data_IF_988399262607
#
_entry.id   IF_988399262607
#
_cell.length_a   1.000
_cell.length_b   1.000
_cell.length_c   1.000
_cell.angle_alpha   90.00
_cell.angle_beta   90.00
_cell.angle_gamma   90.00
#
_symmetry.space_group_name_H-M   'P 1'
#
loop_
_entity.id
_entity.type
_entity.pdbx_description
1 polymer ?
#
# COMPACT_ATOMS: atom_id res chain seq x y z
N UNK A 1 18.03 19.26 0.41
CA UNK A 1 17.81 20.03 0.96
C UNK A 1 17.39 20.36 2.04
N UNK A 2 17.63 19.57 3.31
CA UNK A 2 17.77 19.77 4.98
C UNK A 2 19.53 20.64 5.31
N UNK A 3 20.20 20.15 4.64
CA UNK A 3 21.21 20.98 5.03
C UNK A 3 21.63 22.64 4.70
N UNK A 4 20.30 22.93 3.32
CA UNK A 4 20.67 24.19 3.18
C UNK A 4 19.68 25.31 3.86
N UNK A 5 18.48 24.26 4.01
CA UNK A 5 17.57 25.21 4.70
C UNK A 5 16.84 24.84 5.91
N UNK A 6 17.50 23.76 6.48
CA UNK A 6 17.55 23.16 8.40
C UNK A 6 16.76 22.27 8.23
N UNK A 7 16.37 22.05 9.30
CA UNK A 7 15.70 20.67 9.70
C UNK A 7 14.39 20.34 9.47
N UNK A 8 13.56 21.65 9.13
CA UNK A 8 12.19 22.35 9.08
C UNK A 8 12.57 23.17 7.97
N UNK A 9 12.01 22.94 6.94
CA UNK A 9 11.78 23.82 5.67
C UNK A 9 10.43 23.53 5.01
N UNK A 10 9.69 24.58 4.64
CA UNK A 10 8.61 24.76 3.75
C UNK A 10 8.75 24.41 2.05
N UNK A 11 7.96 23.67 1.65
CA UNK A 11 8.50 23.36 0.16
C UNK A 11 6.65 23.37 -0.45
N UNK A 12 6.79 24.18 -1.62
CA UNK A 12 5.61 24.27 -2.57
C UNK A 12 5.32 23.00 -3.47
N UNK A 13 4.50 22.12 -3.31
CA UNK A 13 4.26 20.68 -4.05
C UNK A 13 2.50 21.48 -4.65
N UNK A 14 3.26 21.90 -6.02
CA UNK A 14 1.93 22.23 -7.09
C UNK A 14 1.03 23.23 -6.47
N UNK A 15 -0.31 23.04 -6.29
CA UNK A 15 -0.77 24.61 -5.42
C UNK A 15 -0.56 24.25 -3.65
N UNK A 16 -0.18 22.87 -3.29
CA UNK A 16 -0.09 22.73 -2.02
C UNK A 16 1.15 22.98 -1.11
N UNK A 17 1.31 23.71 -0.10
CA UNK A 17 2.50 23.57 0.85
C UNK A 17 2.48 22.60 1.51
N UNK A 18 3.68 21.84 1.70
CA UNK A 18 3.98 20.24 2.46
C UNK A 18 5.24 21.30 3.38
N UNK A 19 4.89 21.17 4.45
CA UNK A 19 6.00 21.24 5.75
C UNK A 19 6.97 19.79 5.73
N UNK A 20 7.79 19.75 5.55
CA UNK A 20 9.17 18.98 5.52
C UNK A 20 10.25 19.12 6.43
N UNK A 21 9.66 17.93 7.20
CA UNK A 21 10.55 17.51 8.51
C UNK A 21 11.66 16.56 8.70
N UNK A 22 12.90 16.91 8.89
CA UNK A 22 14.11 16.26 8.27
C UNK A 22 14.59 15.62 9.30
N UNK A 23 14.39 16.29 10.70
CA UNK A 23 14.84 15.95 12.31
C UNK A 23 14.09 14.83 12.78
N UNK A 24 14.84 14.10 13.15
CA UNK A 24 14.19 12.72 13.73
C UNK A 24 13.68 12.99 15.32
N UNK A 25 14.24 14.19 15.88
CA UNK A 25 13.87 14.73 17.23
C UNK A 25 12.15 15.22 17.11
N UNK A 26 11.68 16.06 15.92
CA UNK A 26 10.47 16.57 15.51
C UNK A 26 9.46 15.51 14.91
N UNK A 27 10.33 14.24 14.23
CA UNK A 27 9.68 13.35 13.53
C UNK A 27 8.92 12.22 14.86
N UNK A 28 9.72 11.82 15.67
CA UNK A 28 9.09 11.68 17.08
C UNK A 28 7.93 12.48 17.64
N UNK A 29 8.12 14.03 17.45
CA UNK A 29 7.33 14.59 18.76
C UNK A 29 5.94 14.53 17.59
N UNK A 30 6.15 14.46 16.15
CA UNK A 30 4.92 14.43 15.44
C UNK A 30 4.57 13.27 15.52
N UNK A 31 4.97 12.23 15.08
CA UNK A 31 4.63 10.67 15.37
C UNK A 31 3.99 10.10 16.90
N UNK A 32 4.34 11.11 18.38
CA UNK A 32 3.71 10.49 19.16
C UNK A 32 3.16 11.37 19.75
N UNK A 33 3.42 12.34 20.21
CA UNK A 33 2.59 13.31 20.76
C UNK A 33 1.25 14.15 20.34
N UNK A 34 2.18 14.38 19.15
CA UNK A 34 0.75 15.34 18.36
C UNK A 34 -0.01 14.05 16.89
N UNK A 35 0.60 12.86 17.10
CA UNK A 35 -0.02 11.87 16.36
C UNK A 35 -1.37 11.92 15.76
N UNK A 36 -2.50 12.10 16.10
CA UNK A 36 -3.73 12.62 16.02
C UNK A 36 -3.70 14.06 14.70
N UNK A 37 -2.82 14.57 15.33
CA UNK A 37 -2.92 15.98 14.02
C UNK A 37 -2.24 15.51 12.29
N UNK A 38 -1.30 14.68 13.13
CA UNK A 38 -0.87 13.92 11.39
C UNK A 38 -1.08 12.94 11.13
N UNK A 39 -2.13 12.49 12.03
CA UNK A 39 -3.02 11.01 11.59
C UNK A 39 -3.41 11.08 9.87
N UNK A 40 -4.34 12.50 9.91
CA UNK A 40 -4.95 12.59 8.72
C UNK A 40 -4.27 12.75 7.06
N UNK A 41 -4.36 11.95 6.04
CA UNK A 41 -3.39 12.57 5.32
C UNK A 41 -4.27 13.49 4.06
N UNK A 42 -3.55 14.71 3.17
CA UNK A 42 -4.40 15.48 2.64
C UNK A 42 -5.29 15.02 1.63
N UNK A 43 -5.98 15.59 1.07
CA UNK A 43 -7.29 14.99 0.00
C UNK A 43 -6.63 14.94 -1.11
N UNK A 44 -6.40 14.09 -2.27
CA UNK A 44 -5.82 14.04 -3.15
C UNK A 44 -6.83 13.34 -4.11
N UNK A 45 -6.60 13.59 -5.23
CA UNK A 45 -7.34 12.79 -6.46
C UNK A 45 -7.10 11.39 -6.36
N UNK A 46 -5.98 10.97 -6.61
CA UNK A 46 -5.18 9.66 -6.07
C UNK A 46 -6.19 9.09 -4.83
N UNK A 47 -6.40 9.56 -3.91
CA UNK A 47 -6.76 9.14 -2.56
C UNK A 47 -8.40 8.95 -2.67
N UNK A 48 -8.95 9.59 -3.40
CA UNK A 48 -10.42 9.49 -4.13
C UNK A 48 -10.85 8.54 -4.92
N UNK A 49 -9.78 8.64 -5.76
CA UNK A 49 -10.01 7.61 -6.90
C UNK A 49 -9.92 6.05 -6.39
N UNK A 50 -8.41 5.79 -5.86
CA UNK A 50 -8.09 4.54 -5.23
C UNK A 50 -8.41 3.87 -4.06
N UNK A 51 -8.65 5.28 -3.33
CA UNK A 51 -9.48 4.76 -1.91
C UNK A 51 -10.70 5.02 -1.80
N UNK A 52 -11.47 4.79 -2.79
CA UNK A 52 -13.11 4.70 -3.07
C UNK A 52 -13.62 5.45 -2.30
N UNK A 53 -13.12 7.06 -2.82
CA UNK A 53 -13.53 8.40 -1.63
C UNK A 53 -13.24 7.95 -0.62
N UNK A 54 -12.27 7.54 -0.23
CA UNK A 54 -11.59 7.46 1.08
C UNK A 54 -12.23 6.59 2.03
N UNK A 55 -13.12 5.51 1.56
CA UNK A 55 -13.54 4.83 2.63
C UNK A 55 -12.27 3.55 2.66
N UNK A 56 -11.38 3.24 1.85
CA UNK A 56 -10.28 2.45 1.75
C UNK A 56 -9.29 2.82 3.27
N UNK A 57 -9.00 2.10 3.89
CA UNK A 57 -8.33 2.49 5.70
C UNK A 57 -7.00 3.06 5.32
N UNK A 58 -6.24 3.05 4.17
CA UNK A 58 -5.01 3.65 3.96
C UNK A 58 -5.48 4.95 3.37
N UNK A 59 -6.20 5.41 3.30
CA UNK A 59 -6.67 6.75 2.83
C UNK A 59 -7.80 7.50 3.33
N UNK A 60 -8.43 6.74 4.70
CA UNK A 60 -9.41 7.47 5.04
C UNK A 60 -9.08 8.55 6.08
N UNK A 61 -9.44 9.57 6.29
CA UNK A 61 -9.12 10.76 7.07
C UNK A 61 -9.13 10.19 8.53
N UNK A 62 -8.50 10.79 9.52
CA UNK A 62 -8.51 9.82 10.72
C UNK A 62 -9.99 10.74 11.56
N UNK A 63 -10.96 9.27 11.65
CA UNK A 63 -11.77 9.24 12.59
C UNK A 63 -11.93 7.83 13.54
N UNK A 64 -13.34 7.65 14.13
CA UNK A 64 -13.98 6.32 14.00
C UNK A 64 -13.07 4.85 13.57
N UNK A 65 -13.94 5.38 12.58
CA UNK A 65 -13.95 4.41 11.56
C UNK A 65 -12.43 4.00 11.17
N UNK A 66 -11.50 4.76 11.00
CA UNK A 66 -10.11 4.86 10.80
C UNK A 66 -9.32 4.12 11.59
N UNK A 67 -9.91 4.53 13.03
CA UNK A 67 -9.16 3.30 14.12
C UNK A 67 -9.39 2.29 14.46
N UNK A 68 -10.79 1.82 14.20
CA UNK A 68 -11.37 0.31 14.30
C UNK A 68 -10.69 -0.44 13.10
N UNK A 69 -10.90 -0.11 12.10
CA UNK A 69 -10.45 -0.77 10.35
C UNK A 69 -8.68 -0.90 10.75
N UNK A 70 -7.95 0.01 11.51
CA UNK A 70 -6.36 0.62 11.61
C UNK A 70 -5.88 -1.27 12.82
N UNK A 71 -6.98 -1.01 13.78
CA UNK A 71 -6.67 -1.62 14.69
C UNK A 71 -6.87 -3.33 14.39
N UNK A 72 -7.79 -3.67 13.43
CA UNK A 72 -8.10 -4.72 12.91
C UNK A 72 -7.21 -5.50 12.04
N UNK A 73 -6.54 -4.46 10.28
CA UNK A 73 -6.00 -4.55 10.10
C UNK A 73 -4.39 -5.06 10.84
N UNK A 74 -4.04 -4.25 11.84
CA UNK A 74 -2.88 -4.21 12.89
C UNK A 74 -2.81 -5.73 13.54
N UNK A 75 -4.37 -6.18 13.86
CA UNK A 75 -3.62 -7.37 14.59
C UNK A 75 -4.37 -8.76 13.59
N UNK A 76 -5.32 -8.66 12.80
CA UNK A 76 -5.41 -9.47 11.67
C UNK A 76 -4.58 -9.80 10.31
N UNK A 77 -4.17 -8.94 10.09
CA UNK A 77 -3.02 -8.79 8.81
C UNK A 77 -1.44 -8.82 9.20
N UNK A 78 -1.40 -7.70 9.85
CA UNK A 78 0.08 -7.01 10.04
C UNK A 78 0.20 -7.72 11.72
N UNK A 79 0.11 -8.43 12.24
CA UNK A 79 0.86 -9.14 13.36
C UNK A 79 1.68 -9.62 13.05
N UNK A 80 2.83 -10.07 14.20
CA UNK A 80 4.44 -11.02 14.25
C UNK A 80 3.15 -12.04 13.96
N UNK A 81 2.62 -12.78 14.24
CA UNK A 81 2.01 -14.03 13.73
C UNK A 81 1.69 -14.45 12.79
N UNK A 82 0.68 -13.60 12.13
CA UNK A 82 0.16 -13.29 11.06
C UNK A 82 1.05 -13.54 9.66
N UNK A 83 2.37 -12.43 10.43
CA UNK A 83 2.97 -12.40 8.88
C UNK A 83 4.14 -13.32 8.99
N UNK A 84 4.72 -13.82 10.30
CA UNK A 84 4.90 -15.54 9.99
C UNK A 84 4.64 -16.67 9.45
N UNK A 85 3.22 -16.81 9.90
CA UNK A 85 1.92 -17.71 9.05
C UNK A 85 2.64 -17.19 7.29
N UNK A 86 2.03 -16.32 6.99
CA UNK A 86 2.52 -16.03 6.02
C UNK A 86 3.78 -16.19 4.84
N UNK A 87 4.52 -16.32 5.71
CA UNK A 87 6.31 -15.98 5.36
C UNK A 87 6.44 -16.52 4.05
N UNK A 88 6.15 -18.35 3.95
CA UNK A 88 6.17 -18.75 3.06
C UNK A 88 5.64 -18.33 1.45
N UNK A 89 4.70 -17.82 1.77
CA UNK A 89 4.09 -17.04 0.46
C UNK A 89 5.10 -15.84 -0.30
N UNK A 90 5.08 -14.94 0.86
CA UNK A 90 6.56 -13.57 0.55
C UNK A 90 7.77 -14.30 0.22
N UNK A 91 8.52 -15.24 0.63
CA UNK A 91 9.91 -16.10 0.24
C UNK A 91 9.02 -16.51 -1.34
N UNK A 92 8.26 -17.56 -1.61
CA UNK A 92 7.69 -18.04 -3.03
C UNK A 92 7.53 -16.82 -4.15
N UNK A 93 6.99 -16.10 -3.86
CA UNK A 93 6.87 -14.57 -4.84
C UNK A 93 7.94 -13.96 -5.21
N UNK A 94 8.87 -13.75 -4.25
CA UNK A 94 10.40 -12.81 -3.98
C UNK A 94 10.78 -13.87 -5.16
N UNK A 95 11.29 -15.00 -4.87
CA UNK A 95 11.77 -15.99 -5.71
C UNK A 95 11.19 -16.13 -7.04
N UNK A 96 9.89 -15.97 -7.38
CA UNK A 96 9.25 -15.96 -8.79
C UNK A 96 10.26 -14.94 -9.22
N UNK A 97 10.13 -13.67 -8.67
CA UNK A 97 10.03 -12.42 -9.17
C UNK A 97 11.61 -12.74 -9.34
N UNK A 98 12.71 -12.65 -8.79
CA UNK A 98 14.09 -13.11 -9.25
C UNK A 98 14.46 -13.83 -10.11
N UNK A 99 13.35 -14.79 -10.36
CA UNK A 99 13.82 -15.55 -11.20
C UNK A 99 13.11 -15.01 -12.48
N UNK A 100 12.24 -14.71 -12.62
CA UNK A 100 12.17 -13.24 -13.29
C UNK A 100 12.62 -12.09 -14.32
N UNK A 101 12.93 -11.49 -13.47
CA UNK A 101 14.41 -10.57 -13.51
C UNK A 101 15.36 -11.21 -13.91
N UNK A 102 16.18 -12.59 -13.59
CA UNK A 102 16.82 -13.00 -14.18
C UNK A 102 17.13 -13.44 -15.42
N UNK A 103 15.56 -14.27 -15.75
CA UNK A 103 15.65 -14.61 -17.29
C UNK A 103 15.45 -13.64 -18.09
N UNK A 104 15.05 -12.49 -17.39
CA UNK A 104 14.92 -11.03 -18.53
C UNK A 104 16.15 -10.15 -18.67
N UNK A 105 16.92 -10.70 -17.97
CA UNK A 105 18.60 -10.26 -17.85
C UNK A 105 19.24 -11.15 -18.87
N UNK A 106 18.89 -12.60 -18.68
CA UNK A 106 20.03 -13.32 -19.68
C UNK A 106 19.60 -13.48 -21.28
N UNK A 107 17.97 -13.09 -21.33
CA UNK A 107 17.95 -13.00 -23.02
C UNK A 107 18.06 -11.34 -23.46
N UNK A 108 18.95 -10.60 -22.76
CA UNK A 108 19.12 -9.27 -23.39
C UNK A 108 20.44 -9.24 -23.50
N UNK A 109 21.62 -10.62 -22.42
CA UNK A 109 22.82 -10.54 -22.81
C UNK A 109 23.09 -10.52 -24.40
N UNK A 110 22.54 -11.17 -25.16
CA UNK A 110 22.97 -10.87 -27.01
C UNK A 110 22.27 -9.92 -27.92
N UNK A 111 22.32 -9.29 -26.55
CA UNK A 111 22.06 -7.90 -27.95
C UNK A 111 22.70 -6.99 -27.39
N UNK A 112 23.46 -7.09 -26.22
CA UNK A 112 24.39 -5.83 -25.64
C UNK A 112 23.75 -4.86 -25.22
N UNK A 113 22.80 -4.74 -24.75
CA UNK A 113 21.40 -3.29 -24.53
C UNK A 113 21.59 -3.27 -23.03
N UNK A 114 21.52 -2.47 -22.67
CA UNK A 114 21.66 -2.13 -21.27
C UNK A 114 20.49 -2.48 -20.72
N UNK A 115 19.94 -2.94 -20.01
CA UNK A 115 18.50 -3.29 -19.27
C UNK A 115 17.83 -2.54 -18.47
N UNK A 116 17.30 -2.11 -19.12
CA UNK A 116 16.03 -1.04 -19.13
C UNK A 116 14.76 -1.71 -18.21
N UNK A 117 14.86 -2.56 -17.27
CA UNK A 117 13.68 -2.40 -16.65
C UNK A 117 12.43 -1.48 -15.78
N UNK A 118 11.57 -1.90 -17.09
CA UNK A 118 10.82 -0.47 -16.43
C UNK A 118 10.45 -0.64 -15.17
N UNK A 119 10.87 0.01 -14.27
CA UNK A 119 10.31 -0.21 -12.60
C UNK A 119 8.80 -0.02 -12.23
N UNK A 120 8.26 0.86 -13.40
CA UNK A 120 6.66 0.40 -13.47
C UNK A 120 5.75 -0.50 -13.67
N UNK A 121 6.52 -1.39 -14.31
CA UNK A 121 5.36 -2.70 -14.34
C UNK A 121 6.18 -3.88 -13.09
N UNK A 122 7.07 -3.73 -12.95
CA UNK A 122 7.44 -3.94 -11.31
C UNK A 122 6.59 -3.31 -10.04
N UNK A 123 6.35 -2.00 -10.24
CA UNK A 123 5.81 -1.52 -9.14
C UNK A 123 4.30 -1.83 -9.81
N UNK A 124 4.06 -1.87 -11.00
CA UNK A 124 2.34 -2.69 -11.12
C UNK A 124 2.29 -3.56 -10.18
N UNK A 125 3.01 -5.26 -10.39
CA UNK A 125 2.95 -6.00 -9.80
C UNK A 125 3.12 -6.06 -8.17
N UNK A 126 3.69 -5.36 -7.94
CA UNK A 126 4.52 -4.77 -6.87
C UNK A 126 3.31 -4.43 -5.92
N UNK A 127 2.90 -3.18 -6.21
CA UNK A 127 1.32 -2.27 -6.07
C UNK A 127 0.48 -3.46 -5.39
N UNK A 128 0.56 -4.53 -5.86
CA UNK A 128 -0.40 -5.80 -5.59
C UNK A 128 -0.23 -5.32 -3.97
N UNK A 129 0.87 -5.43 -3.58
CA UNK A 129 1.79 -5.86 -1.97
C UNK A 129 1.44 -4.65 -1.37
N UNK A 130 2.02 -3.56 -1.99
CA UNK A 130 2.07 -2.48 -0.93
C UNK A 130 1.84 -0.82 -1.62
N UNK A 131 0.14 -0.99 -1.10
CA UNK A 131 -0.74 0.35 -1.57
C UNK A 131 -0.09 1.52 -1.31
N UNK A 132 0.88 1.44 -0.70
CA UNK A 132 1.32 3.08 0.37
C UNK A 132 2.00 4.06 -0.62
N UNK A 133 2.93 3.03 -1.62
CA UNK A 133 3.92 3.67 -2.39
C UNK A 133 2.76 4.37 -3.95
N UNK A 134 1.67 4.49 -3.23
CA UNK A 134 0.64 5.01 -4.87
C UNK A 134 0.45 6.74 -4.18
N UNK A 135 0.80 7.03 -3.14
CA UNK A 135 0.28 8.36 -2.80
C UNK A 135 1.14 9.46 -3.18
N UNK A 136 2.25 9.30 -3.68
CA UNK A 136 3.76 10.01 -4.14
C UNK A 136 3.56 10.94 -5.36
N UNK A 137 2.58 10.57 -5.99
CA UNK A 137 2.01 11.21 -7.14
C UNK A 137 2.65 12.23 -7.95
N UNK A 138 3.46 11.10 -8.80
CA UNK A 138 4.90 12.28 -9.58
C UNK A 138 3.89 12.88 -10.73
N UNK A 139 2.85 12.04 -10.62
CA UNK A 139 2.86 12.50 -12.52
C UNK A 139 0.61 13.10 -12.84
N UNK A 140 -0.07 12.56 -11.78
CA UNK A 140 -1.02 13.28 -12.06
C UNK A 140 -2.19 13.04 -13.33
N UNK A 141 -2.10 11.45 -14.22
CA UNK A 141 -2.94 10.59 -14.93
C UNK A 141 -3.77 9.99 -14.31
N UNK A 142 -5.24 10.48 -14.32
CA UNK A 142 -6.58 10.36 -13.51
C UNK A 142 -7.23 9.02 -14.54
N UNK A 143 -6.25 9.05 -16.12
CA UNK A 143 -7.22 7.88 -17.03
C UNK A 143 -6.29 6.19 -16.14
N UNK A 144 -4.61 6.43 -16.01
CA UNK A 144 -4.28 5.63 -15.40
C UNK A 144 -4.78 5.03 -14.09
N UNK A 145 -5.06 5.86 -12.96
CA UNK A 145 -5.49 5.80 -11.46
C UNK A 145 -6.70 4.97 -11.85
N UNK A 146 -7.58 5.70 -12.55
CA UNK A 146 -8.80 4.77 -12.78
C UNK A 146 -8.79 3.39 -13.13
N UNK A 147 -7.62 3.01 -14.33
CA UNK A 147 -7.52 2.02 -14.66
C UNK A 147 -6.91 1.20 -13.81
N UNK A 148 -5.80 1.32 -12.78
CA UNK A 148 -5.40 0.53 -11.60
C UNK A 148 -6.95 0.56 -10.67
N UNK A 149 -7.52 1.55 -10.18
CA UNK A 149 -8.62 1.45 -9.41
C UNK A 149 -9.63 0.55 -9.90
N UNK A 150 -9.82 -0.28 -11.28
CA UNK A 150 -10.41 -0.92 -11.85
C UNK A 150 -10.11 -2.63 -11.40
N UNK A 151 -8.34 -2.72 -11.81
CA UNK A 151 -7.87 -3.76 -11.40
C UNK A 151 -7.86 -4.10 -10.32
N UNK A 152 -7.90 -3.03 -9.16
CA UNK A 152 -7.54 -3.56 -7.85
C UNK A 152 -9.22 -3.95 -7.24
N UNK A 153 -9.80 -3.17 -7.86
CA UNK A 153 -11.47 -3.88 -7.58
C UNK A 153 -11.73 -5.21 -8.10
N UNK A 154 -11.49 -5.52 -9.14
CA UNK A 154 -11.80 -7.04 -9.68
C UNK A 154 -10.62 -8.14 -8.77
N UNK A 155 -9.52 -7.76 -8.13
CA UNK A 155 -8.74 -8.64 -7.40
C UNK A 155 -9.36 -8.58 -5.95
N UNK A 156 -9.99 -7.43 -5.67
CA UNK A 156 -10.64 -7.26 -4.18
C UNK A 156 -11.93 -7.95 -4.07
N UNK A 157 -12.51 -8.07 -5.68
CA UNK A 157 -14.10 -8.99 -5.66
C UNK A 157 -13.88 -10.22 -6.07
N UNK A 158 -12.51 -10.52 -6.55
CA UNK A 158 -12.55 -11.96 -6.91
C UNK A 158 -12.21 -12.98 -5.45
N UNK A 159 -11.58 -12.28 -4.93
CA UNK A 159 -10.99 -12.31 -3.15
C UNK A 159 -12.12 -12.39 -2.50
N UNK A 160 -12.84 -11.63 -2.66
CA UNK A 160 -13.85 -11.56 -1.30
C UNK A 160 -15.36 -12.73 -2.06
N UNK A 161 -15.48 -13.18 -3.57
CA UNK A 161 -16.46 -14.06 -3.95
C UNK A 161 -15.99 -15.82 -3.46
N UNK A 162 -14.28 -15.61 -3.70
CA UNK A 162 -13.63 -17.11 -3.11
C UNK A 162 -13.70 -16.97 -1.91
N UNK A 163 -13.67 -16.13 -0.65
CA UNK A 163 -14.10 -15.93 0.83
C UNK A 163 -15.36 -16.25 0.93
N UNK A 164 -16.37 -15.93 0.45
CA UNK A 164 -18.04 -16.09 0.52
C UNK A 164 -17.82 -17.90 -0.20
N UNK A 165 -17.29 -18.23 -0.94
CA UNK A 165 -17.73 -19.13 -1.82
C UNK A 165 -16.97 -20.68 -0.53
N UNK A 166 -15.90 -20.41 0.10
CA UNK A 166 -15.34 -21.44 0.85
C UNK A 166 -15.95 -21.37 2.19
N UNK A 167 -16.76 -20.20 2.76
CA UNK A 167 -17.59 -20.30 3.92
C UNK A 167 -18.98 -21.15 3.51
N UNK A 168 -19.51 -20.80 2.19
CA UNK A 168 -20.79 -21.63 1.77
C UNK A 168 -20.47 -23.11 1.76
N UNK A 169 -19.15 -23.75 1.63
CA UNK A 169 -18.83 -25.23 1.81
C UNK A 169 -18.32 -25.85 2.64
N UNK A 170 -18.48 -24.84 3.85
CA UNK A 170 -18.27 -25.07 5.29
C UNK A 170 -16.79 -26.02 5.47
N UNK A 171 -15.16 -25.61 4.10
CA UNK A 171 -14.52 -25.71 4.31
C UNK A 171 -13.29 -24.84 5.16
N UNK A 172 -14.10 -23.62 5.87
CA UNK A 172 -13.13 -22.62 6.53
C UNK A 172 -13.02 -23.76 7.86
N UNK A 173 -11.23 -23.73 7.97
CA UNK A 173 -10.70 -23.89 9.35
C UNK A 173 -11.15 -23.06 9.76
N UNK A 174 -11.27 -23.09 11.71
CA UNK A 174 -11.32 -22.18 12.61
C UNK A 174 -9.83 -21.37 12.72
N UNK A 175 -8.92 -21.82 12.35
CA UNK A 175 -7.79 -21.15 12.18
C UNK A 175 -7.38 -20.38 10.89
N UNK A 176 -8.27 -20.34 10.03
CA UNK A 176 -8.64 -19.59 8.98
C UNK A 176 -9.43 -18.51 9.01
N UNK A 177 -9.80 -17.84 10.02
CA UNK A 177 -10.84 -16.48 10.76
C UNK A 177 -9.74 -15.47 9.93
N UNK A 178 -9.76 -14.87 9.08
CA UNK A 178 -8.77 -14.12 8.00
C UNK A 178 -9.27 -12.91 8.39
N UNK A 179 -8.17 -11.67 7.72
CA UNK A 179 -8.79 -9.85 7.41
C UNK A 179 -10.27 -9.88 7.21
N UNK A 180 -10.78 -10.82 6.26
CA UNK A 180 -12.16 -10.54 5.55
C UNK A 180 -13.00 -10.41 6.61
N UNK A 181 -12.62 -11.39 7.24
CA UNK A 181 -13.94 -11.95 8.46
C UNK A 181 -14.24 -10.70 9.64
N UNK A 182 -12.60 -10.39 10.03
CA UNK A 182 -12.98 -9.49 10.82
C UNK A 182 -13.28 -7.99 10.71
N UNK A 183 -12.91 -7.67 9.02
CA UNK A 183 -13.87 -6.13 8.87
C UNK A 183 -15.08 -6.44 8.24
N UNK A 184 -16.04 -7.63 8.48
CA UNK A 184 -17.40 -7.78 8.40
C UNK A 184 -17.90 -7.13 9.96
N UNK A 185 -17.41 -7.53 11.06
CA UNK A 185 -17.58 -7.17 12.32
C UNK A 185 -17.75 -5.67 12.88
N UNK A 186 -17.51 -5.25 11.74
CA UNK A 186 -17.19 -3.84 11.93
C UNK A 186 -18.53 -3.00 11.12
#
# INVERSE_FOLDING_TARGET
>A
MADKYGPIFTIKMGINRALVVSNWEMAKECLTTHDKVFASRPKTLAAEILGYNFSMFGFSPYDFYWRETHKIATLELLSNYRLEKLKHVREYELKTCLKELYQLWDNNKSTNKMLLVEMKRWLADSIHALPFLIWLDIGGDERSMKKIAKELDFVVQGWLEEHKRKRDSQEMNKEEEDFMYAMRSI
#
